data_IF_205628393370
#
_entry.id   IF_205628393370
#
_cell.length_a   1.000
_cell.length_b   1.000
_cell.length_c   1.000
_cell.angle_alpha   90.00
_cell.angle_beta   90.00
_cell.angle_gamma   90.00
#
_symmetry.space_group_name_H-M   'P 1'
#
loop_
_entity.id
_entity.type
_entity.pdbx_description
1 polymer ?
#
# COMPACT_ATOMS: atom_id res chain seq x y z
N UNK A 1 -5.10 -18.56 -14.09
CA UNK A 1 -5.57 -18.69 -12.80
C UNK A 1 -3.76 -18.45 -12.09
N UNK A 2 -4.03 -18.10 -11.44
CA UNK A 2 -2.71 -17.52 -10.85
C UNK A 2 -2.30 -18.40 -9.89
N UNK A 3 -0.58 -19.20 -10.01
CA UNK A 3 -0.33 -20.41 -9.31
C UNK A 3 0.50 -19.62 -7.97
N UNK A 4 0.39 -18.62 -7.91
CA UNK A 4 1.43 -17.63 -6.85
C UNK A 4 0.40 -17.63 -5.60
N UNK A 5 0.65 -18.67 -4.50
CA UNK A 5 0.43 -18.92 -3.28
C UNK A 5 0.14 -17.66 -2.29
N UNK A 6 0.75 -16.74 -2.95
CA UNK A 6 1.42 -15.72 -1.43
C UNK A 6 0.23 -14.85 -1.02
N UNK A 7 -0.09 -14.84 0.10
CA UNK A 7 -0.76 -13.66 0.45
C UNK A 7 -0.68 -12.64 0.13
N UNK A 8 -2.21 -12.11 -0.35
CA UNK A 8 -2.22 -10.75 -1.20
C UNK A 8 -3.30 -9.64 -0.31
N UNK A 9 -3.17 -8.52 -0.55
CA UNK A 9 -4.30 -7.94 -0.25
C UNK A 9 -4.43 -6.60 -0.91
N UNK A 10 -5.73 -6.57 -1.44
CA UNK A 10 -6.29 -5.23 -2.29
C UNK A 10 -6.35 -4.14 -1.40
N UNK A 11 -5.90 -3.05 -1.44
CA UNK A 11 -6.15 -2.05 -0.40
C UNK A 11 -6.34 -0.51 -1.94
N UNK A 12 -7.89 -0.06 -1.38
CA UNK A 12 -8.60 0.15 -1.96
C UNK A 12 -8.65 1.71 -1.67
N UNK A 13 -8.03 2.72 -2.61
CA UNK A 13 -7.80 3.79 -2.60
C UNK A 13 -8.40 5.11 -3.29
N UNK A 14 -10.09 4.44 -3.69
CA UNK A 14 -10.61 5.35 -4.43
C UNK A 14 -11.23 6.39 -4.05
N UNK A 15 -11.85 6.43 -2.97
CA UNK A 15 -12.46 7.41 -1.86
C UNK A 15 -11.35 8.14 -1.36
N UNK A 16 -9.97 8.51 -1.32
CA UNK A 16 -9.11 9.27 -1.23
C UNK A 16 -8.68 10.31 -2.42
N UNK A 17 -8.58 11.45 -1.72
CA UNK A 17 -7.57 12.63 -2.80
C UNK A 17 -6.16 12.08 -2.31
N UNK A 18 -5.51 11.60 -3.06
CA UNK A 18 -4.21 11.52 -3.04
C UNK A 18 -3.09 12.50 -3.53
N UNK A 19 -3.81 13.49 -4.08
CA UNK A 19 -3.30 15.04 -4.46
C UNK A 19 -3.03 15.40 -3.14
N UNK A 20 -3.48 15.28 -2.15
CA UNK A 20 -3.59 15.66 -0.64
C UNK A 20 -2.72 15.27 0.16
N UNK A 21 -2.28 16.11 1.28
CA UNK A 21 -1.51 15.12 2.27
C UNK A 21 -2.26 14.32 3.08
N UNK A 22 -3.12 14.79 3.58
CA UNK A 22 -4.32 13.83 3.99
C UNK A 22 -4.70 12.05 3.66
N UNK A 23 -4.99 12.72 2.39
CA UNK A 23 -5.19 11.43 1.29
C UNK A 23 -4.07 10.57 1.06
N UNK A 24 -2.72 10.94 0.87
CA UNK A 24 -1.53 10.43 1.14
C UNK A 24 -1.39 10.07 2.71
N UNK A 25 -1.70 10.41 3.73
CA UNK A 25 -1.47 9.86 4.89
C UNK A 25 -2.33 8.68 5.02
N UNK A 26 -3.45 8.93 5.07
CA UNK A 26 -4.89 7.67 5.01
C UNK A 26 -3.95 6.47 3.82
N UNK A 27 -3.67 6.63 2.84
CA UNK A 27 -3.62 5.77 1.94
C UNK A 27 -2.46 4.92 2.30
N UNK A 28 -1.19 5.62 3.10
CA UNK A 28 0.24 5.03 4.04
C UNK A 28 -0.57 4.17 5.39
N UNK A 29 -0.83 4.64 5.67
CA UNK A 29 -2.10 4.02 7.09
C UNK A 29 -2.54 2.76 6.13
N UNK A 30 -3.30 2.71 5.23
CA UNK A 30 -3.73 1.75 4.61
C UNK A 30 -2.64 0.12 4.54
N UNK A 31 -1.76 1.10 3.69
CA UNK A 31 -0.74 0.16 2.84
C UNK A 31 -0.02 -0.80 4.47
N UNK A 32 0.26 0.26 4.95
CA UNK A 32 0.66 -0.48 6.67
C UNK A 32 0.13 -1.36 7.24
N UNK A 33 -1.11 -1.20 7.04
CA UNK A 33 -2.26 -2.19 7.70
C UNK A 33 -2.06 -3.46 6.92
N UNK A 34 -2.22 -3.47 5.88
CA UNK A 34 -2.53 -4.51 4.71
C UNK A 34 -1.10 -5.11 4.90
N UNK A 35 0.44 -4.64 5.04
CA UNK A 35 1.45 -5.39 4.92
C UNK A 35 1.30 -6.40 6.20
N UNK A 36 0.82 -5.54 7.47
CA UNK A 36 0.79 -6.16 8.75
C UNK A 36 -0.12 -7.22 8.88
N UNK A 37 -1.41 -7.51 7.71
CA UNK A 37 -1.92 -8.52 7.54
C UNK A 37 -1.03 -9.67 6.66
N UNK A 38 -0.70 -9.37 5.81
CA UNK A 38 -0.08 -9.97 5.00
C UNK A 38 0.95 -10.84 5.43
N UNK A 39 1.87 -10.39 6.59
CA UNK A 39 3.00 -10.66 6.95
C UNK A 39 2.94 -11.11 8.31
N UNK A 40 2.13 -11.25 9.19
CA UNK A 40 1.61 -11.46 9.84
C UNK A 40 0.28 -11.43 10.31
N UNK A 41 -0.79 -12.81 10.33
CA UNK A 41 -1.87 -12.82 10.70
C UNK A 41 -1.95 -13.08 12.39
N UNK A 42 -1.38 -13.71 12.50
CA UNK A 42 -0.78 -14.24 13.94
C UNK A 42 0.48 -13.67 14.53
N UNK A 43 0.57 -13.46 15.62
CA UNK A 43 1.94 -12.54 16.48
C UNK A 43 2.63 -14.18 16.65
N UNK A 44 3.54 -14.24 15.98
CA UNK A 44 4.82 -15.18 16.60
C UNK A 44 4.98 -14.97 18.08
N UNK A 45 5.12 -15.88 18.52
CA UNK A 45 5.35 -15.93 20.42
C UNK A 45 7.43 -16.11 20.27
N UNK A 46 7.73 -16.83 19.36
CA UNK A 46 9.30 -16.99 19.41
C UNK A 46 10.32 -15.60 18.68
N UNK A 47 11.41 -15.59 18.67
CA UNK A 47 11.94 -14.92 18.75
C UNK A 47 12.48 -14.81 16.84
N UNK A 48 12.81 -16.25 16.42
CA UNK A 48 12.54 -16.59 15.04
C UNK A 48 11.55 -15.97 14.54
N UNK A 49 9.77 -16.37 14.84
CA UNK A 49 9.39 -16.06 14.01
C UNK A 49 9.38 -14.58 13.60
N UNK A 50 9.14 -13.98 15.01
CA UNK A 50 9.04 -12.54 15.54
C UNK A 50 9.82 -11.40 14.09
N UNK A 51 11.90 -12.29 14.22
CA UNK A 51 12.63 -11.49 12.64
C UNK A 51 12.07 -11.76 11.55
N UNK A 52 11.41 -13.11 11.40
CA UNK A 52 10.78 -13.52 9.81
C UNK A 52 9.40 -12.38 9.58
N UNK A 53 8.67 -12.17 10.44
CA UNK A 53 7.78 -11.27 10.49
C UNK A 53 8.50 -9.46 9.40
N UNK A 54 9.52 -9.38 11.06
CA UNK A 54 9.90 -7.85 10.72
C UNK A 54 10.81 -8.31 9.14
N UNK A 55 11.17 -8.47 8.33
CA UNK A 55 11.82 -8.94 7.73
C UNK A 55 10.76 -9.02 5.87
N UNK A 56 9.60 -9.95 6.79
CA UNK A 56 8.65 -9.23 5.62
C UNK A 56 7.87 -8.51 5.36
N UNK A 57 7.85 -7.50 6.39
CA UNK A 57 7.34 -6.37 6.81
C UNK A 57 8.26 -5.27 5.68
N UNK A 58 9.62 -5.32 5.93
CA UNK A 58 11.01 -4.61 5.22
C UNK A 58 10.60 -4.93 4.16
N UNK A 59 10.93 -5.74 3.30
CA UNK A 59 10.45 -6.13 2.18
C UNK A 59 9.45 -6.10 1.71
N UNK A 60 8.07 -6.21 2.36
CA UNK A 60 7.02 -5.55 1.48
C UNK A 60 7.06 -4.09 1.57
N UNK A 61 7.24 -3.14 2.62
CA UNK A 61 7.40 -1.72 2.07
C UNK A 61 8.44 -1.26 0.87
N UNK A 62 9.49 -2.05 0.63
CA UNK A 62 10.41 -1.72 0.17
C UNK A 62 9.44 -1.99 -1.66
N UNK A 63 8.61 -3.04 -1.49
CA UNK A 63 8.60 -3.46 -2.89
C UNK A 63 6.62 -2.49 -3.31
N UNK A 64 6.43 -1.78 -1.78
CA UNK A 64 5.27 -0.86 -2.36
C UNK A 64 5.44 0.34 -2.55
N UNK A 65 7.01 0.72 -2.59
CA UNK A 65 7.52 2.13 -3.07
C UNK A 65 7.32 2.64 -4.37
N UNK A 66 7.62 2.45 -5.24
CA UNK A 66 7.13 2.24 -6.56
C UNK A 66 6.00 1.99 -7.57
N UNK A 67 4.60 1.18 -6.50
CA UNK A 67 3.46 1.05 -7.19
C UNK A 67 2.53 2.21 -6.54
N UNK A 68 3.18 2.76 -5.13
CA UNK A 68 2.41 3.72 -4.07
C UNK A 68 2.61 5.02 -5.22
N UNK A 69 3.93 5.14 -5.36
CA UNK A 69 4.36 6.32 -6.14
C UNK A 69 3.75 6.38 -7.32
N UNK A 70 3.53 5.35 -8.14
CA UNK A 70 2.84 5.50 -9.20
C UNK A 70 1.28 5.84 -9.16
N UNK A 71 0.81 5.75 -8.31
CA UNK A 71 -0.55 5.41 -8.13
C UNK A 71 -0.69 6.89 -7.68
N UNK A 72 0.05 7.70 -7.09
CA UNK A 72 -0.05 8.78 -6.17
C UNK A 72 0.12 9.76 -7.53
N UNK A 73 1.12 9.70 -8.57
CA UNK A 73 1.07 10.21 -9.53
C UNK A 73 -0.09 10.44 -10.52
N UNK A 74 -0.34 9.07 -10.87
CA UNK A 74 -1.64 8.68 -11.79
C UNK A 74 -2.75 9.56 -10.88
N UNK A 75 -3.10 9.72 -9.68
CA UNK A 75 -4.04 10.41 -9.52
C UNK A 75 -4.18 12.41 -9.57
N UNK A 76 -2.65 12.62 -9.43
CA UNK A 76 -2.34 13.77 -9.28
C UNK A 76 -2.53 14.29 -11.10
N UNK A 77 -2.22 13.35 -12.09
CA UNK A 77 -2.47 13.55 -13.36
C UNK A 77 -3.99 13.81 -13.67
N UNK A 78 -4.33 12.77 -13.15
CA UNK A 78 -6.05 13.00 -13.20
C UNK A 78 -6.75 13.69 -12.90
N UNK A 79 -6.54 14.55 -11.90
CA UNK A 79 -6.92 15.87 -11.13
C UNK A 79 -6.38 16.85 -12.38
N UNK A 80 -5.34 16.79 -12.23
CA UNK A 80 -4.92 18.00 -13.60
C UNK A 80 -5.32 17.97 -14.61
N UNK A 81 -6.02 17.01 -15.45
CA UNK A 81 -6.82 16.60 -16.58
C UNK A 81 -7.67 16.67 -16.35
N UNK A 82 -8.59 16.64 -15.46
CA UNK A 82 -9.88 17.14 -14.91
C UNK A 82 -10.21 18.54 -15.00
N UNK A 83 -8.94 19.35 -14.26
CA UNK A 83 -9.14 20.56 -14.23
C UNK A 83 -9.14 21.38 -15.56
N UNK A 84 -8.27 20.80 -16.67
CA UNK A 84 -8.40 21.25 -18.12
C UNK A 84 -9.52 20.88 -18.31
N UNK A 85 -10.49 19.95 -18.42
CA UNK A 85 -12.02 19.43 -18.79
C UNK A 85 -12.64 20.69 -18.58
N UNK A 86 -12.47 21.22 -17.45
CA UNK A 86 -13.76 21.92 -16.62
C UNK A 86 -13.68 23.63 -17.40
N UNK A 87 -13.06 24.00 -18.05
CA UNK A 87 -12.41 25.52 -18.38
C UNK A 87 -13.88 25.50 -19.29
#
# INVERSE_FOLDING_TARGET
MDTNAAPQRVVDASDLDLATADGKATFDRRLAAAVKVVCAADEPSDLAGQMAVRTCRSHARQALVAPRDAVIVAAAQARAHAALATK
#
